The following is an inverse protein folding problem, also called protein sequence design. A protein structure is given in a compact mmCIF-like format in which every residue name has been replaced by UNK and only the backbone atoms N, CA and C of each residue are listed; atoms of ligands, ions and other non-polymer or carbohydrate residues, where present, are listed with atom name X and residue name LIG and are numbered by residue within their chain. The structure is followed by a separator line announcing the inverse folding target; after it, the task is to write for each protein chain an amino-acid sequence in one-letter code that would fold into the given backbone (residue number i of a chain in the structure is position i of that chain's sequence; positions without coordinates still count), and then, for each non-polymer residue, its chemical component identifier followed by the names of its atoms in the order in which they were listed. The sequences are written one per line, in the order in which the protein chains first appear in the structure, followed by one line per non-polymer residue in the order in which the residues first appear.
data_IF_355667964309
#
_entry.id   IF_355667964309
#
_cell.length_a   1.000
_cell.length_b   1.000
_cell.length_c   1.000
_cell.angle_alpha   90.00
_cell.angle_beta   90.00
_cell.angle_gamma   90.00
#
_symmetry.space_group_name_H-M   'P 1'
#
loop_
_entity.id
_entity.type
_entity.pdbx_description
1 polymer ?
#
# COMPACT_ATOMS: atom_id res chain seq x y z
N UNK A 1 18.69 11.89 11.92
CA UNK A 1 18.20 11.08 12.92
C UNK A 1 18.50 10.00 13.59
N UNK A 2 18.39 10.43 15.35
CA UNK A 2 19.67 9.21 16.06
C UNK A 2 19.06 8.06 15.40
N UNK A 3 19.94 6.37 16.44
CA UNK A 3 19.67 5.32 15.74
C UNK A 3 18.06 5.06 17.02
N UNK A 4 18.13 5.64 17.61
CA UNK A 4 16.84 5.45 19.43
C UNK A 4 15.53 5.68 18.36
N UNK A 5 15.70 6.76 17.71
CA UNK A 5 14.55 7.90 17.14
C UNK A 5 13.98 6.76 15.75
N UNK A 6 14.84 6.64 14.88
CA UNK A 6 14.39 5.95 13.93
C UNK A 6 13.90 4.75 14.35
N UNK A 7 14.32 3.82 15.36
CA UNK A 7 13.51 2.86 15.73
C UNK A 7 12.39 2.48 16.40
N UNK A 8 12.37 4.00 17.45
CA UNK A 8 10.66 4.12 17.54
C UNK A 8 9.87 5.12 16.17
N UNK A 9 10.07 5.26 15.43
CA UNK A 9 9.10 5.29 14.57
C UNK A 9 8.82 4.33 13.62
N UNK A 10 10.12 3.69 13.66
CA UNK A 10 10.05 2.15 12.87
C UNK A 10 8.99 0.78 13.40
N UNK A 11 9.19 1.20 14.85
CA UNK A 11 8.24 0.73 15.62
C UNK A 11 6.20 1.10 15.18
N UNK A 12 6.70 2.72 15.93
CA UNK A 12 4.62 2.68 15.59
C UNK A 12 4.60 2.40 13.97
N UNK A 13 5.07 2.62 13.32
CA UNK A 13 4.67 2.15 11.70
C UNK A 13 4.20 0.41 11.74
N UNK A 14 4.98 0.05 12.19
CA UNK A 14 4.04 -1.12 12.56
C UNK A 14 3.26 -1.53 12.78
N UNK A 15 2.62 -0.69 14.15
CA UNK A 15 2.21 -0.84 15.44
C UNK A 15 0.83 -0.24 14.27
N UNK A 16 1.03 0.98 13.19
CA UNK A 16 -0.09 1.39 11.91
C UNK A 16 -0.52 0.63 11.67
N UNK A 17 0.48 -0.31 11.01
CA UNK A 17 0.36 -0.87 9.36
C UNK A 17 -0.71 -2.57 10.10
N UNK A 18 -0.52 -3.00 11.12
CA UNK A 18 -0.89 -3.93 11.56
C UNK A 18 -2.46 -3.78 12.16
N UNK A 19 -2.67 -2.57 12.84
CA UNK A 19 -4.08 -1.69 13.58
C UNK A 19 -4.77 -1.71 12.48
N UNK A 20 -4.36 -1.28 10.97
CA UNK A 20 -4.69 -1.34 9.92
C UNK A 20 -5.68 -2.86 9.06
N UNK A 21 -4.37 -3.61 9.29
CA UNK A 21 -4.93 -4.78 8.88
C UNK A 21 -6.01 -5.47 9.87
N UNK A 22 -5.99 -4.75 11.25
CA UNK A 22 -7.12 -5.39 12.19
C UNK A 22 -8.39 -4.70 12.14
N UNK A 23 -8.68 -3.47 11.76
CA UNK A 23 -9.40 -2.77 11.06
C UNK A 23 -9.95 -3.25 9.74
N UNK A 24 -9.55 -3.82 9.18
CA UNK A 24 -9.47 -4.02 7.74
C UNK A 24 -9.57 -5.34 7.58
N UNK A 25 -10.37 -6.82 7.99
CA UNK A 25 -10.37 -8.13 8.15
C UNK A 25 -10.68 -8.46 6.78
N UNK A 26 -9.61 -8.86 6.04
CA UNK A 26 -9.94 -9.49 4.61
C UNK A 26 -11.31 -10.16 3.86
N UNK A 27 -11.28 -10.55 3.28
CA UNK A 27 -12.83 -11.04 2.83
C UNK A 27 -12.66 -12.42 3.13
N UNK A 28 -13.72 -12.79 4.72
CA UNK A 28 -13.73 -14.04 4.84
C UNK A 28 -13.77 -15.04 3.70
N UNK A 29 -12.92 -16.13 3.26
CA UNK A 29 -13.76 -17.01 2.42
C UNK A 29 -14.84 -17.78 3.32
N UNK A 30 -15.71 -17.36 3.47
CA UNK A 30 -16.66 -18.55 4.07
C UNK A 30 -16.84 -19.87 2.83
N UNK A 31 -16.24 -20.74 3.34
CA UNK A 31 -16.21 -22.32 2.67
C UNK A 31 -17.86 -22.91 2.22
N UNK A 32 -18.93 -22.27 2.84
CA UNK A 32 -19.94 -22.64 2.67
C UNK A 32 -20.45 -21.93 1.26
N UNK A 33 -20.33 -22.56 0.03
CA UNK A 33 -21.27 -21.61 -0.57
C UNK A 33 -20.61 -20.93 -1.90
N UNK A 34 -19.30 -20.97 -2.05
CA UNK A 34 -18.15 -20.90 -3.02
C UNK A 34 -18.49 -21.36 -4.39
N UNK A 35 -19.57 -21.42 -5.10
CA UNK A 35 -19.36 -21.72 -6.33
C UNK A 35 -17.93 -21.37 -7.10
N UNK A 36 -17.31 -21.84 -7.49
CA UNK A 36 -16.06 -22.11 -7.97
C UNK A 36 -15.63 -20.58 -9.14
N UNK A 37 -15.54 -19.27 -8.46
CA UNK A 37 -15.31 -18.22 -9.45
C UNK A 37 -14.03 -18.31 -9.08
N UNK A 38 -13.59 -18.64 -10.91
CA UNK A 38 -11.91 -18.99 -10.98
C UNK A 38 -10.96 -18.01 -10.92
N UNK A 39 -10.38 -17.41 -9.60
CA UNK A 39 -9.21 -16.63 -9.52
C UNK A 39 -9.53 -16.40 -7.86
N UNK A 40 -8.03 -15.86 -7.62
CA UNK A 40 -8.10 -15.03 -5.88
C UNK A 40 -9.13 -13.91 -6.03
N UNK A 41 -9.40 -13.97 -5.12
CA UNK A 41 -10.56 -13.21 -4.84
C UNK A 41 -9.98 -11.67 -4.52
N UNK A 42 -10.85 -10.86 -5.51
CA UNK A 42 -10.24 -9.31 -4.81
C UNK A 42 -9.83 -9.10 -3.83
N UNK A 43 -9.11 -8.48 -3.19
CA UNK A 43 -9.07 -7.88 -2.01
C UNK A 43 -9.18 -6.62 -2.27
N UNK A 44 -9.51 -5.73 -0.91
CA UNK A 44 -10.46 -4.98 -0.78
C UNK A 44 -8.89 -3.58 -0.95
N UNK A 45 -9.68 -2.43 -1.51
CA UNK A 45 -8.25 -1.43 -1.62
C UNK A 45 -7.66 -1.09 -0.35
N UNK A 46 -8.10 -1.20 1.02
CA UNK A 46 -7.16 -0.37 1.93
C UNK A 46 -6.16 -1.81 2.22
N UNK A 47 -6.48 -2.97 1.85
CA UNK A 47 -5.84 -4.17 2.00
C UNK A 47 -4.76 -4.29 1.15
N UNK A 48 -4.75 -3.37 0.02
CA UNK A 48 -4.43 -3.63 -1.21
C UNK A 48 -2.81 -2.54 -0.60
N UNK A 49 -2.76 -1.79 -0.13
CA UNK A 49 -2.52 -0.60 0.66
C UNK A 49 -1.44 -1.01 1.62
N UNK A 50 -2.28 -1.49 2.82
CA UNK A 50 -1.40 -1.98 3.69
C UNK A 50 -0.49 -3.06 3.37
N UNK A 51 -0.65 -4.02 2.58
CA UNK A 51 0.51 -4.84 1.85
C UNK A 51 1.58 -4.14 1.35
N UNK A 52 1.43 -3.00 0.58
CA UNK A 52 1.95 -2.54 -0.05
C UNK A 52 3.47 -1.95 0.77
N UNK A 53 2.61 -1.22 2.03
CA UNK A 53 3.38 -0.45 3.54
C UNK A 53 4.09 -1.39 3.78
N UNK A 54 3.56 -2.91 4.33
CA UNK A 54 4.15 -3.72 4.72
C UNK A 54 5.69 -4.19 3.53
N UNK A 55 5.16 -4.54 2.95
CA UNK A 55 6.06 -5.10 1.83
C UNK A 55 7.12 -4.09 1.64
N UNK A 56 7.16 -2.96 1.71
CA UNK A 56 7.81 -1.90 1.08
C UNK A 56 8.19 -1.24 2.05
N UNK A 57 7.90 -1.35 3.14
CA UNK A 57 8.43 -0.59 4.21
C UNK A 57 9.90 0.19 4.09
N UNK A 58 11.36 -0.84 4.07
CA UNK A 58 12.39 -0.20 3.48
C UNK A 58 12.69 1.01 2.95
N UNK A 59 12.00 1.01 1.72
CA UNK A 59 11.87 1.87 0.64
C UNK A 59 10.93 2.95 1.42
N UNK A 60 9.74 2.71 1.97
CA UNK A 60 8.80 4.04 2.27
C UNK A 60 9.76 4.46 3.87
N UNK A 61 10.61 3.96 4.52
CA UNK A 61 11.30 4.65 5.35
C UNK A 61 12.75 5.06 5.18
N UNK A 62 13.16 4.92 4.07
CA UNK A 62 14.33 5.50 3.36
C UNK A 62 14.76 6.94 3.64
N UNK A 63 13.81 8.01 3.69
CA UNK A 63 14.15 9.10 3.65
C UNK A 63 14.30 9.67 4.90
N UNK A 64 14.18 9.08 5.80
CA UNK A 64 14.72 8.63 7.39
C UNK A 64 16.61 8.52 7.38
N UNK A 65 17.17 8.33 6.47
CA UNK A 65 18.34 8.12 6.78
C UNK A 65 19.28 8.15 5.32
N UNK A 66 18.58 8.79 4.56
CA UNK A 66 18.61 8.65 2.81
C UNK A 66 18.62 10.08 2.79
N UNK A 67 19.26 11.16 2.43
CA UNK A 67 18.72 12.69 2.24
C UNK A 67 18.47 12.92 0.53
N UNK A 68 19.13 11.87 -0.21
CA UNK A 68 18.61 11.35 -2.08
C UNK A 68 17.42 11.75 -2.18
N UNK A 69 16.86 10.86 -1.12
CA UNK A 69 15.33 10.17 -1.60
C UNK A 69 14.64 11.36 -0.90
N UNK A 70 14.08 12.36 -1.95
CA UNK A 70 13.07 13.62 -2.09
C UNK A 70 11.81 12.81 -0.86
N UNK A 71 11.40 13.77 -0.22
CA UNK A 71 9.87 13.54 0.23
C UNK A 71 8.74 13.84 -0.07
N UNK A 72 9.25 14.68 -1.55
CA UNK A 72 8.03 14.99 -2.56
C UNK A 72 7.73 14.00 -3.27
N UNK A 73 6.34 13.85 -4.06
CA UNK A 73 5.83 12.80 -5.32
C UNK A 73 6.14 13.93 -6.46
N UNK A 74 7.07 14.97 -6.32
CA UNK A 74 6.77 15.71 -7.75
C UNK A 74 7.35 15.21 -8.56
N UNK A 75 8.10 14.12 -8.70
CA UNK A 75 8.61 13.65 -10.52
C UNK A 75 7.56 12.33 -10.41
N UNK A 76 7.24 11.71 -9.55
CA UNK A 76 6.17 10.74 -9.72
C UNK A 76 4.65 10.88 -10.26
N UNK A 77 3.97 12.20 -10.21
CA UNK A 77 3.15 13.43 -10.11
C UNK A 77 3.49 13.54 -12.08
N UNK A 78 4.21 14.03 -12.32
CA UNK A 78 4.95 14.57 -13.75
C UNK A 78 4.64 12.59 -14.43
N UNK A 79 5.82 12.02 -13.76
CA UNK A 79 5.62 10.26 -14.79
C UNK A 79 4.33 9.68 -14.88
N UNK A 80 3.47 10.27 -14.66
CA UNK A 80 2.04 9.58 -13.99
C UNK A 80 1.76 10.57 -16.12
N UNK A 81 1.48 9.73 -17.34
CA UNK A 81 1.08 10.15 -18.44
C UNK A 81 -0.01 10.37 -18.01
N UNK A 82 -0.43 11.64 -18.46
CA UNK A 82 -1.65 12.44 -18.63
C UNK A 82 -2.58 11.65 -19.75
N UNK A 83 -2.21 10.28 -20.48
CA UNK A 83 -2.55 9.75 -21.62
C UNK A 83 -3.57 8.47 -21.04
N UNK A 84 -4.03 7.83 -19.98
CA UNK A 84 -5.22 6.89 -19.65
C UNK A 84 -6.64 8.03 -20.04
N UNK A 85 -6.50 8.49 -21.07
CA UNK A 85 -8.05 9.17 -21.36
C UNK A 85 -8.90 7.53 -21.64
N UNK A 86 -9.89 7.04 -20.97
CA UNK A 86 -10.26 6.32 -21.28
C UNK A 86 -11.50 6.72 -22.34
N UNK A 87 -11.03 6.04 -23.67
CA UNK A 87 -11.91 5.81 -24.83
C UNK A 87 -13.37 5.68 -24.85
N UNK A 88 -13.98 6.69 -24.00
CA UNK A 88 -15.85 5.96 -23.87
C UNK A 88 -16.21 5.54 -25.43
N UNK A 89 -15.96 4.63 -25.95
CA UNK A 89 -16.20 4.15 -26.93
C UNK A 89 -18.17 4.04 -27.26
N UNK A 90 -18.86 5.03 -27.65
CA UNK A 90 -20.08 5.27 -28.17
C UNK A 90 -20.14 3.88 -29.24
N UNK A 91 -20.74 2.68 -29.32
CA UNK A 91 -22.04 2.61 -30.01
C UNK A 91 -22.97 1.82 -29.40
#
# INVERSE_FOLDING_TARGET
MSPPERLAFATRYDAIVQAGFEANPGPVLTIEGAEKKRGRPQQPPPVNLLLRLRDFKGQVLAFMSDFRVPFDNNQGERDIPHSIAFSGGEV
#
